data_IF_567068093356
#
_entry.id   IF_567068093356
#
_cell.length_a   1.000
_cell.length_b   1.000
_cell.length_c   1.000
_cell.angle_alpha   90.00
_cell.angle_beta   90.00
_cell.angle_gamma   90.00
#
_symmetry.space_group_name_H-M   'P 1'
#
loop_
_entity.id
_entity.type
_entity.pdbx_description
1 polymer ?
#
# COMPACT_ATOMS: atom_id res chain seq x y z
N UNK A 1 9.68 -45.10 61.07
CA UNK A 1 8.93 -45.23 60.40
C UNK A 1 8.33 -43.76 61.20
N UNK A 2 7.86 -43.33 60.36
CA UNK A 2 7.07 -42.39 58.71
C UNK A 2 6.82 -41.21 58.90
N UNK A 3 8.02 -40.52 59.17
CA UNK A 3 7.30 -38.54 58.57
C UNK A 3 8.67 -37.81 58.51
N UNK A 4 9.14 -38.26 56.95
CA UNK A 4 9.46 -37.15 56.68
C UNK A 4 9.37 -37.36 54.80
N UNK A 5 8.16 -37.28 54.35
CA UNK A 5 7.56 -37.66 52.98
C UNK A 5 6.64 -36.97 52.72
N UNK A 6 6.06 -35.66 53.11
CA UNK A 6 5.07 -34.82 53.04
C UNK A 6 5.37 -33.21 52.68
N UNK A 7 6.05 -32.97 52.35
CA UNK A 7 6.67 -31.52 51.71
C UNK A 7 7.41 -31.79 50.44
N UNK A 8 7.18 -32.58 49.51
CA UNK A 8 7.63 -32.17 48.10
C UNK A 8 6.39 -32.52 47.08
N UNK A 9 5.36 -31.20 47.19
CA UNK A 9 4.39 -31.31 45.73
C UNK A 9 3.78 -29.70 45.80
N UNK A 10 4.67 -28.54 45.89
CA UNK A 10 4.24 -27.53 46.22
C UNK A 10 5.58 -26.41 45.24
N UNK A 11 6.34 -27.32 44.66
CA UNK A 11 7.58 -26.39 43.92
C UNK A 11 7.96 -26.08 42.60
N UNK A 12 7.07 -26.81 41.93
CA UNK A 12 6.68 -27.00 40.14
C UNK A 12 6.19 -26.95 39.61
N UNK A 13 5.18 -25.21 40.01
CA UNK A 13 4.45 -25.19 39.08
C UNK A 13 5.17 -23.44 38.67
N UNK A 14 6.89 -23.83 38.37
CA UNK A 14 7.23 -22.58 37.43
C UNK A 14 7.36 -23.50 36.13
N UNK A 15 5.91 -23.71 35.14
CA UNK A 15 6.17 -23.58 34.19
C UNK A 15 6.39 -22.11 33.48
N UNK A 16 7.31 -22.11 33.49
CA UNK A 16 8.23 -20.51 32.30
C UNK A 16 7.21 -20.65 31.50
N UNK A 17 6.39 -19.85 31.56
CA UNK A 17 5.83 -19.56 30.41
C UNK A 17 6.83 -18.43 29.61
N UNK A 18 7.77 -19.46 28.77
CA UNK A 18 8.60 -18.97 27.67
C UNK A 18 7.22 -18.40 26.59
N UNK A 19 6.57 -17.62 26.89
CA UNK A 19 5.71 -17.08 25.68
C UNK A 19 7.01 -17.21 24.76
N UNK A 20 7.50 -17.99 23.86
CA UNK A 20 7.94 -17.57 22.83
C UNK A 20 7.08 -16.17 22.06
N UNK A 21 7.45 -15.18 22.41
CA UNK A 21 7.52 -13.80 21.51
C UNK A 21 6.94 -14.77 20.00
N UNK A 22 5.81 -15.04 19.33
CA UNK A 22 5.88 -15.14 17.99
C UNK A 22 7.00 -14.07 17.28
N UNK A 23 7.95 -14.35 16.80
CA UNK A 23 8.57 -13.20 16.48
C UNK A 23 7.76 -12.91 14.59
N UNK A 24 6.63 -12.13 14.94
CA UNK A 24 5.94 -11.58 13.75
C UNK A 24 7.01 -10.89 12.70
N UNK A 25 7.30 -11.87 11.97
CA UNK A 25 7.90 -11.36 10.71
C UNK A 25 7.11 -10.54 9.95
N UNK A 26 6.96 -8.96 10.42
CA UNK A 26 6.02 -7.75 10.04
C UNK A 26 6.37 -7.82 8.02
N UNK A 27 7.71 -8.13 8.13
CA UNK A 27 8.30 -7.95 6.74
C UNK A 27 7.13 -8.74 5.70
N UNK A 28 7.72 -10.26 6.16
CA UNK A 28 6.50 -11.59 5.27
C UNK A 28 5.14 -10.92 5.27
N UNK A 29 4.59 -10.38 6.36
CA UNK A 29 3.04 -10.06 6.84
C UNK A 29 2.28 -8.64 5.92
N UNK A 30 3.78 -7.59 5.76
CA UNK A 30 3.57 -6.85 5.31
C UNK A 30 3.16 -7.17 3.86
N UNK A 31 4.34 -8.00 3.16
CA UNK A 31 4.62 -8.03 1.54
C UNK A 31 3.41 -8.81 1.26
N UNK A 32 2.99 -9.20 1.96
CA UNK A 32 2.13 -10.43 1.61
C UNK A 32 0.46 -9.34 1.39
N UNK A 33 0.67 -9.09 2.24
CA UNK A 33 -0.82 -8.09 2.74
C UNK A 33 -0.68 -7.15 1.28
N UNK A 34 0.77 -6.01 1.21
CA UNK A 34 0.57 -5.13 -0.13
C UNK A 34 0.57 -5.69 -1.54
N UNK A 35 1.70 -7.05 -1.32
CA UNK A 35 1.04 -7.71 -2.56
C UNK A 35 -0.40 -8.31 -3.13
N UNK A 36 -1.40 -8.92 -2.04
CA UNK A 36 -2.77 -9.00 -2.18
C UNK A 36 -3.34 -7.61 -2.59
N UNK A 37 -3.03 -6.28 -1.85
CA UNK A 37 -3.56 -5.12 -2.44
C UNK A 37 -3.47 -4.46 -3.65
N UNK A 38 -2.07 -4.62 -4.25
CA UNK A 38 -1.66 -4.61 -5.60
C UNK A 38 -2.58 -5.71 -6.36
N UNK A 39 -2.77 -6.93 -5.99
CA UNK A 39 -2.65 -7.53 -6.99
C UNK A 39 -4.51 -7.61 -7.52
N UNK A 40 -5.18 -7.36 -6.00
CA UNK A 40 -6.99 -6.84 -5.85
C UNK A 40 -7.02 -5.81 -6.87
N UNK A 41 -5.90 -4.98 -7.21
CA UNK A 41 -5.98 -3.47 -7.78
C UNK A 41 -5.66 -3.96 -9.60
N UNK A 42 -4.60 -4.71 -9.96
CA UNK A 42 -4.69 -5.21 -11.30
C UNK A 42 -5.40 -6.11 -11.74
N UNK A 43 -5.84 -6.88 -10.91
CA UNK A 43 -7.03 -7.56 -11.50
C UNK A 43 -8.36 -6.78 -11.18
N UNK A 44 -8.91 -5.86 -10.96
CA UNK A 44 -10.18 -5.04 -11.32
C UNK A 44 -10.70 -5.55 -10.05
N UNK A 45 -10.26 -6.47 -9.29
CA UNK A 45 -11.54 -6.85 -7.75
C UNK A 45 -11.21 -5.44 -7.09
N UNK A 46 -11.82 -4.48 -7.27
CA UNK A 46 -11.98 -3.02 -6.39
C UNK A 46 -12.17 -3.05 -5.23
N UNK A 47 -13.57 -3.80 -4.78
CA UNK A 47 -13.96 -3.91 -3.68
C UNK A 47 -13.39 -4.61 -2.84
N UNK A 48 -12.70 -5.54 -3.34
CA UNK A 48 -11.67 -6.20 -2.56
C UNK A 48 -10.25 -5.62 -1.88
N UNK A 49 -9.91 -4.84 -2.99
CA UNK A 49 -8.68 -3.62 -3.24
C UNK A 49 -8.97 -2.56 -1.97
N UNK A 50 -10.34 -2.32 -2.40
CA UNK A 50 -10.22 -1.14 -1.00
C UNK A 50 -10.46 -1.63 0.38
N UNK A 51 -10.61 -2.89 1.21
CA UNK A 51 -10.65 -3.67 1.90
C UNK A 51 -9.32 -3.83 2.70
N UNK A 52 -8.54 -3.45 1.85
CA UNK A 52 -6.34 -2.82 2.47
C UNK A 52 -6.71 -1.32 2.84
N UNK A 53 -7.46 -0.35 2.35
CA UNK A 53 -7.05 0.87 2.92
C UNK A 53 -7.33 0.80 4.21
N UNK A 54 -7.02 1.91 4.65
CA UNK A 54 -6.46 2.09 6.32
C UNK A 54 -7.50 3.24 6.59
N UNK A 55 -8.70 2.91 7.39
CA UNK A 55 -10.38 3.04 7.96
C UNK A 55 -9.76 4.59 8.15
N UNK A 56 -9.23 5.21 8.64
CA UNK A 56 -9.30 6.69 8.94
C UNK A 56 -9.26 7.45 7.83
N UNK A 57 -8.67 6.94 6.21
CA UNK A 57 -8.81 7.42 5.57
C UNK A 57 -10.38 7.36 4.65
N UNK A 58 -10.16 6.37 5.23
CA UNK A 58 -11.91 6.14 4.54
C UNK A 58 -13.21 6.60 5.56
N UNK A 59 -12.94 7.06 6.74
CA UNK A 59 -13.89 7.70 6.98
C UNK A 59 -13.88 9.28 6.96
N UNK A 60 -12.63 10.06 5.86
CA UNK A 60 -12.82 11.06 5.28
C UNK A 60 -13.74 10.82 3.88
N UNK A 61 -12.83 9.97 3.28
CA UNK A 61 -13.16 10.26 1.43
C UNK A 61 -14.37 9.20 1.17
N UNK A 62 -14.78 8.27 2.62
CA UNK A 62 -15.85 7.04 2.07
C UNK A 62 -15.62 5.89 1.55
N UNK A 63 -15.99 4.86 2.27
CA UNK A 63 -15.36 3.88 1.18
C UNK A 63 -15.76 3.50 -0.83
N UNK A 64 -17.32 3.71 -0.73
CA UNK A 64 -17.93 3.95 -1.92
C UNK A 64 -17.29 5.10 -2.81
N UNK A 65 -16.93 5.83 -2.40
CA UNK A 65 -16.42 7.18 -2.81
C UNK A 65 -15.09 6.98 -3.78
N UNK A 66 -14.30 6.01 -3.19
CA UNK A 66 -12.83 5.27 -3.36
C UNK A 66 -13.04 4.24 -4.85
N UNK A 67 -14.01 3.40 -4.24
CA UNK A 67 -14.41 2.27 -5.21
C UNK A 67 -14.87 3.01 -6.46
N UNK A 68 -15.91 4.26 -6.43
CA UNK A 68 -16.33 4.71 -8.17
C UNK A 68 -15.36 6.13 -8.64
N UNK A 69 -14.34 6.15 -7.92
CA UNK A 69 -12.98 6.74 -8.37
C UNK A 69 -12.01 5.87 -9.39
N UNK A 70 -11.84 4.33 -8.43
CA UNK A 70 -10.82 3.39 -8.63
C UNK A 70 -11.78 2.73 -10.29
N UNK A 71 -13.02 3.14 -9.87
CA UNK A 71 -14.18 1.97 -11.06
C UNK A 71 -13.97 3.12 -12.46
N UNK A 72 -14.11 4.48 -12.55
CA UNK A 72 -13.88 5.75 -13.27
C UNK A 72 -12.73 5.44 -13.77
N UNK A 73 -11.56 5.13 -13.04
CA UNK A 73 -9.84 4.90 -13.49
C UNK A 73 -10.16 3.61 -14.98
N UNK A 74 -10.29 2.95 -13.93
CA UNK A 74 -10.17 1.44 -14.47
C UNK A 74 -10.94 1.13 -15.54
N UNK A 75 -12.33 1.64 -15.23
CA UNK A 75 -13.80 1.45 -16.77
C UNK A 75 -13.66 2.39 -17.65
N UNK A 76 -12.90 3.40 -17.65
CA UNK A 76 -12.75 4.26 -18.92
C UNK A 76 -12.43 3.93 -20.31
N UNK A 77 -13.16 4.41 -20.96
CA UNK A 77 -13.06 2.88 -22.64
C UNK A 77 -11.76 3.93 -23.20
N UNK A 78 -11.70 5.22 -22.83
CA UNK A 78 -10.63 6.10 -23.14
C UNK A 78 -9.15 5.55 -22.62
N UNK A 79 -8.80 4.97 -21.82
CA UNK A 79 -7.98 4.69 -20.44
C UNK A 79 -7.61 3.04 -20.57
N UNK A 80 -6.56 2.21 -21.04
CA UNK A 80 -6.20 0.89 -20.75
C UNK A 80 -4.84 0.92 -19.75
N UNK A 81 -4.80 0.68 -18.58
CA UNK A 81 -3.51 0.41 -17.52
C UNK A 81 -3.40 -0.61 -17.41
N UNK A 82 -2.21 -1.25 -17.16
CA UNK A 82 -1.79 -2.41 -17.20
C UNK A 82 0.01 -2.83 -16.45
N UNK A 83 -0.50 -3.31 -15.21
CA UNK A 83 0.52 -3.18 -13.83
C UNK A 83 1.34 -4.86 -14.00
N UNK A 84 2.49 -4.26 -14.30
CA UNK A 84 3.68 -5.44 -14.52
C UNK A 84 4.63 -5.49 -13.24
N UNK A 85 5.59 -6.36 -12.99
CA UNK A 85 7.04 -6.06 -12.59
C UNK A 85 6.97 -5.35 -10.78
N UNK A 86 5.49 -5.68 -10.18
CA UNK A 86 5.38 -5.18 -9.24
C UNK A 86 6.72 -6.52 -8.34
N UNK A 87 7.37 -4.98 -7.63
CA UNK A 87 7.91 -5.55 -6.45
C UNK A 87 8.67 -4.66 -5.01
N UNK A 88 8.58 -5.60 -3.99
CA UNK A 88 8.92 -4.29 -2.78
C UNK A 88 9.96 -4.59 -2.47
N UNK A 89 10.76 -3.58 -2.75
CA UNK A 89 11.81 -2.80 -2.67
C UNK A 89 12.48 -2.91 -1.10
N UNK A 90 11.99 -2.24 -0.14
CA UNK A 90 11.92 -2.39 0.85
C UNK A 90 11.16 -1.79 1.99
N UNK A 91 11.11 -2.82 3.40
CA UNK A 91 9.94 -2.44 3.96
C UNK A 91 10.92 -2.15 5.63
N UNK A 92 10.75 -0.85 6.11
CA UNK A 92 11.15 0.14 7.24
C UNK A 92 10.86 -1.18 8.44
N UNK A 93 11.46 -0.62 9.50
CA UNK A 93 10.71 -1.41 10.98
C UNK A 93 9.95 -0.56 11.35
N UNK A 94 8.18 -1.19 11.47
CA UNK A 94 7.00 -0.70 12.45
C UNK A 94 7.66 -0.02 13.49
N UNK A 95 6.95 1.22 13.39
CA UNK A 95 7.03 2.40 14.83
C UNK A 95 5.70 2.14 15.81
N UNK A 96 5.63 1.64 16.92
CA UNK A 96 4.37 2.01 17.83
C UNK A 96 4.16 2.98 17.52
N UNK A 97 2.98 3.65 17.70
CA UNK A 97 3.06 5.45 18.00
C UNK A 97 1.43 4.79 18.32
N UNK A 98 1.02 5.33 19.70
CA UNK A 98 -0.09 5.11 20.04
C UNK A 98 -0.44 3.63 19.95
N UNK A 99 -1.97 3.64 19.95
CA UNK A 99 -2.42 1.91 20.21
C UNK A 99 -1.91 1.01 18.07
N UNK A 100 -1.15 2.04 17.58
CA UNK A 100 -0.95 1.23 15.98
C UNK A 100 0.67 1.45 15.80
N UNK A 101 0.73 0.28 14.86
CA UNK A 101 1.89 0.24 14.51
C UNK A 101 2.15 0.51 13.00
N UNK A 102 2.74 1.06 12.77
CA UNK A 102 3.33 2.18 11.02
C UNK A 102 4.85 1.93 10.59
N UNK A 103 4.65 1.18 9.08
CA UNK A 103 6.15 0.64 8.79
C UNK A 103 5.66 1.45 7.22
N UNK A 104 6.75 1.46 6.81
CA UNK A 104 6.95 2.73 5.63
C UNK A 104 7.22 1.53 4.56
N UNK A 105 6.82 1.55 3.45
CA UNK A 105 7.03 0.44 2.19
C UNK A 105 7.13 0.64 1.10
N UNK A 106 8.19 1.15 0.36
CA UNK A 106 8.73 1.18 -0.34
C UNK A 106 8.55 -0.03 -1.44
N UNK A 107 8.17 0.56 -3.18
CA UNK A 107 8.00 -0.68 -4.53
C UNK A 107 7.74 0.27 -5.11
N UNK A 108 7.90 -0.87 -6.16
CA UNK A 108 8.03 -0.49 -7.51
C UNK A 108 7.18 -1.48 -8.55
N UNK A 109 7.02 -0.98 -9.75
CA UNK A 109 6.08 -1.21 -10.80
C UNK A 109 6.75 -0.96 -11.99
N UNK A 110 6.23 -1.67 -13.06
CA UNK A 110 5.74 -0.91 -14.42
C UNK A 110 4.51 -1.24 -14.47
N UNK A 111 4.37 -0.01 -15.46
CA UNK A 111 3.23 -0.22 -15.78
C UNK A 111 2.46 0.56 -17.62
N UNK A 112 1.77 0.41 -18.15
CA UNK A 112 1.61 0.18 -19.57
C UNK A 112 0.28 1.22 -19.63
N UNK A 113 0.33 2.59 -20.08
CA UNK A 113 -0.49 3.50 -19.50
C UNK A 113 -1.09 3.45 -21.32
N UNK A 114 -2.15 3.38 -21.82
CA UNK A 114 -2.47 3.45 -23.27
C UNK A 114 -3.73 4.53 -23.52
N UNK A 115 -3.23 5.65 -23.91
CA UNK A 115 -4.67 6.07 -24.26
C UNK A 115 -5.47 6.29 -25.76
N UNK A 116 -6.17 6.21 -25.77
CA UNK A 116 -7.47 6.16 -27.11
C UNK A 116 -7.93 7.36 -27.25
N UNK A 117 -6.50 8.12 -27.94
CA UNK A 117 -6.98 9.66 -28.38
C UNK A 117 -8.12 10.01 -29.51
N UNK A 118 -8.69 9.26 -29.86
CA UNK A 118 -9.72 9.50 -30.78
C UNK A 118 -11.02 9.62 -29.72
N UNK A 119 -11.09 9.45 -28.67
CA UNK A 119 -12.00 9.71 -27.97
C UNK A 119 -11.94 10.45 -26.81
N UNK A 120 -10.59 11.25 -27.10
CA UNK A 120 -10.23 12.24 -26.36
C UNK A 120 -10.39 13.42 -27.10
N UNK A 121 -11.41 14.59 -26.23
CA UNK A 121 -11.52 15.92 -27.40
C UNK A 121 -10.06 16.65 -27.03
N UNK A 122 -9.79 17.55 -28.58
CA UNK A 122 -8.34 18.30 -28.22
C UNK A 122 -7.33 17.38 -27.88
N UNK A 123 -7.25 16.09 -28.23
CA UNK A 123 -6.26 15.09 -28.24
C UNK A 123 -4.65 15.58 -27.95
N UNK A 124 -4.45 16.55 -29.16
CA UNK A 124 -3.04 17.78 -28.98
C UNK A 124 -2.96 17.63 -27.53
N UNK A 125 -3.49 18.84 -27.22
CA UNK A 125 -3.00 19.30 -26.12
C UNK A 125 -3.91 18.50 -24.62
N UNK A 126 -4.19 17.41 -24.94
CA UNK A 126 -4.62 16.30 -23.65
C UNK A 126 -3.02 15.32 -23.61
N UNK A 127 -3.08 15.28 -25.10
CA UNK A 127 -1.31 14.67 -24.99
C UNK A 127 -0.12 15.38 -24.48
N UNK A 128 0.17 16.56 -24.04
CA UNK A 128 0.85 17.21 -23.74
C UNK A 128 0.85 17.80 -22.10
N UNK A 129 -0.52 17.59 -21.91
CA UNK A 129 -0.86 17.55 -20.17
C UNK A 129 -0.83 16.49 -19.40
N UNK A 130 -1.00 15.43 -20.40
CA UNK A 130 -0.68 13.76 -19.91
C UNK A 130 0.49 13.70 -19.62
N UNK A 131 1.45 13.66 -20.87
CA UNK A 131 3.04 13.31 -20.93
C UNK A 131 3.32 14.64 -19.50
N UNK A 132 3.56 15.91 -19.60
CA UNK A 132 3.35 16.64 -18.29
C UNK A 132 3.34 16.39 -17.08
N UNK A 133 2.37 15.67 -16.98
CA UNK A 133 1.65 15.30 -15.43
C UNK A 133 2.41 13.95 -15.31
N UNK A 134 2.32 12.82 -15.69
CA UNK A 134 3.13 11.75 -16.30
C UNK A 134 4.77 12.20 -15.69
N UNK A 135 5.09 12.87 -16.10
CA UNK A 135 7.16 13.69 -15.83
C UNK A 135 6.68 13.89 -14.40
N UNK A 136 5.94 14.91 -14.24
CA UNK A 136 6.17 15.77 -12.64
C UNK A 136 5.72 14.62 -11.42
N UNK A 137 4.99 13.43 -12.02
CA UNK A 137 4.46 12.63 -10.83
C UNK A 137 5.43 11.29 -10.87
N UNK A 138 6.40 11.01 -12.15
CA UNK A 138 7.43 9.60 -11.89
C UNK A 138 8.36 10.37 -12.17
N UNK A 139 8.56 11.57 -12.62
CA UNK A 139 9.89 11.75 -13.13
C UNK A 139 10.50 11.88 -14.61
N UNK A 140 11.08 12.28 -15.06
CA UNK A 140 10.86 11.87 -16.77
C UNK A 140 11.65 10.91 -17.43
N UNK A 141 12.48 10.59 -16.76
CA UNK A 141 13.42 9.56 -16.60
C UNK A 141 12.73 8.01 -16.81
N UNK A 142 11.56 8.06 -15.72
CA UNK A 142 10.89 7.13 -15.64
C UNK A 142 9.83 6.76 -16.72
N UNK A 143 9.63 7.77 -17.68
CA UNK A 143 8.49 7.76 -18.37
C UNK A 143 8.92 7.27 -20.21
N UNK A 144 8.36 6.67 -20.92
CA UNK A 144 8.89 6.70 -22.21
C UNK A 144 7.89 6.50 -22.87
N UNK A 145 7.36 7.13 -23.94
CA UNK A 145 6.04 7.07 -25.09
C UNK A 145 6.41 6.40 -26.43
N UNK A 146 5.55 5.52 -26.51
CA UNK A 146 5.67 4.89 -27.96
C UNK A 146 4.44 5.30 -28.67
N UNK A 147 4.82 6.07 -30.18
CA UNK A 147 4.47 6.28 -31.00
C UNK A 147 3.06 5.55 -31.53
N UNK A 148 3.86 4.18 -31.99
CA UNK A 148 2.93 3.30 -32.77
C UNK A 148 1.39 2.72 -32.21
N UNK A 149 1.98 2.92 -31.02
CA UNK A 149 1.31 2.08 -30.19
C UNK A 149 0.16 3.11 -29.22
N UNK A 150 0.56 4.05 -29.06
CA UNK A 150 -0.21 5.30 -28.19
C UNK A 150 -0.07 4.73 -26.45
N UNK A 151 1.02 4.52 -26.34
CA UNK A 151 1.06 4.24 -24.76
C UNK A 151 2.61 4.91 -24.41
N UNK A 152 2.09 5.16 -22.91
CA UNK A 152 3.32 5.10 -21.84
C UNK A 152 3.49 4.29 -21.25
N UNK A 153 5.42 3.86 -21.32
CA UNK A 153 5.80 2.93 -20.55
C UNK A 153 6.38 3.49 -19.50
N UNK A 154 5.84 3.20 -18.27
CA UNK A 154 6.21 4.25 -17.17
C UNK A 154 7.15 2.89 -15.61
N UNK A 155 7.89 3.26 -15.48
CA UNK A 155 8.45 2.61 -14.19
C UNK A 155 8.52 3.57 -12.77
N UNK A 156 7.40 2.92 -12.22
CA UNK A 156 7.14 3.78 -11.57
C UNK A 156 7.61 3.06 -9.68
N UNK A 157 7.96 4.55 -9.40
CA UNK A 157 8.62 4.09 -7.72
C UNK A 157 7.88 4.86 -6.69
N UNK A 158 7.48 3.90 -5.46
CA UNK A 158 6.15 4.00 -4.75
C UNK A 158 6.28 4.25 -3.52
N UNK A 159 5.93 5.02 -2.38
CA UNK A 159 5.54 4.34 -1.21
C UNK A 159 3.97 3.70 -0.50
N UNK A 160 3.82 3.01 0.50
CA UNK A 160 3.28 3.48 1.04
C UNK A 160 3.48 2.82 2.75
N UNK A 161 2.42 3.60 3.58
CA UNK A 161 2.24 3.29 4.76
C UNK A 161 1.54 2.08 5.44
N UNK A 162 2.33 1.48 5.98
CA UNK A 162 1.40 0.06 6.06
C UNK A 162 1.23 0.24 7.46
N UNK A 163 -0.38 0.06 8.14
CA UNK A 163 -0.70 0.45 9.08
C UNK A 163 -1.46 -1.03 10.21
N UNK A 164 -1.18 -1.05 11.03
CA UNK A 164 -1.54 -2.35 11.91
C UNK A 164 -1.86 -1.83 13.32
N UNK A 165 -2.76 -2.41 14.03
CA UNK A 165 -3.31 -2.34 15.08
C UNK A 165 -2.45 -3.86 16.03
N UNK A 166 -2.19 -4.96 15.26
CA UNK A 166 -2.03 -5.69 16.04
C UNK A 166 -0.89 -7.06 15.43
N UNK A 167 -0.02 -6.35 14.68
CA UNK A 167 1.08 -6.42 13.61
C UNK A 167 0.72 -7.67 12.63
N UNK A 168 -0.59 -7.82 12.72
CA UNK A 168 -0.70 -8.99 11.57
C UNK A 168 -1.36 -8.48 10.71
N UNK A 169 -2.45 -7.68 10.82
CA UNK A 169 -3.46 -7.37 9.59
C UNK A 169 -3.27 -6.37 9.50
N UNK A 170 -2.58 -6.03 7.86
CA UNK A 170 -1.95 -4.73 7.91
C UNK A 170 -2.61 -3.68 6.73
N UNK A 171 -3.28 -2.54 6.52
CA UNK A 171 -3.58 -1.95 5.97
C UNK A 171 -2.75 -0.56 5.66
N UNK A 172 -3.69 -0.04 4.09
CA UNK A 172 -1.95 0.91 3.59
C UNK A 172 -2.81 2.11 3.04
N UNK A 173 -1.78 2.94 3.50
CA UNK A 173 -2.26 4.49 2.58
C UNK A 173 -0.81 3.90 1.22
N UNK A 174 -1.07 4.86 0.16
CA UNK A 174 0.17 5.21 -0.97
C UNK A 174 -0.19 7.00 -0.42
N UNK A 175 1.54 7.11 -0.12
CA UNK A 175 1.89 7.90 -0.17
C UNK A 175 2.78 8.88 -1.38
N UNK A 176 1.73 9.83 -1.42
CA UNK A 176 2.09 10.29 -2.62
C UNK A 176 2.32 11.81 -2.49
N UNK A 177 3.22 12.61 -2.72
CA UNK A 177 3.71 14.05 -2.03
C UNK A 177 2.78 14.93 -2.62
N UNK A 178 1.87 14.72 -3.91
CA UNK A 178 0.25 15.34 -4.04
C UNK A 178 -1.03 15.29 -3.32
N UNK A 179 -0.85 14.65 -2.61
CA UNK A 179 -1.73 14.51 -1.30
C UNK A 179 -1.34 14.33 0.07
N UNK A 180 -0.22 15.34 -0.05
CA UNK A 180 0.02 15.24 1.49
C UNK A 180 -0.40 16.02 2.08
N UNK A 181 -1.16 16.81 1.91
CA UNK A 181 -1.98 18.21 2.70
C UNK A 181 -3.23 17.55 3.14
N UNK A 182 -3.98 16.16 2.69
CA UNK A 182 -4.58 15.72 2.82
C UNK A 182 -4.42 14.23 3.96
N UNK A 183 -3.30 14.49 4.13
CA UNK A 183 -2.71 13.36 5.01
C UNK A 183 -2.75 13.51 5.99
N UNK A 184 -2.90 15.16 6.80
CA UNK A 184 -2.21 15.54 7.63
C UNK A 184 -2.55 15.43 8.51
N UNK A 185 -4.18 14.83 8.83
CA UNK A 185 -4.73 14.85 10.27
C UNK A 185 -5.03 13.17 10.16
N UNK A 186 -4.49 12.33 9.36
CA UNK A 186 -4.99 10.79 9.45
C UNK A 186 -3.35 9.99 10.30
N UNK A 187 -2.26 10.67 9.16
CA UNK A 187 -0.95 10.08 9.98
C UNK A 187 -0.83 10.89 11.12
N UNK A 188 0.41 10.05 12.14
CA UNK A 188 1.19 10.68 12.69
C UNK A 188 2.46 11.83 12.29
N UNK A 189 2.63 12.99 12.82
CA UNK A 189 3.60 13.96 12.29
C UNK A 189 4.85 13.20 11.91
N UNK A 190 5.55 11.99 12.90
CA UNK A 190 6.93 11.25 12.68
C UNK A 190 6.50 10.17 11.71
N UNK A 191 5.21 9.91 10.66
CA UNK A 191 5.26 9.23 9.77
C UNK A 191 5.28 10.17 8.47
N UNK A 192 4.36 11.62 8.82
CA UNK A 192 4.45 12.02 7.38
C UNK A 192 5.87 12.77 7.39
N UNK A 193 6.69 12.98 7.99
CA UNK A 193 8.15 13.55 7.66
C UNK A 193 8.87 12.54 6.99
N UNK A 194 8.74 11.25 6.52
CA UNK A 194 9.01 10.21 5.85
C UNK A 194 8.82 10.08 4.15
N UNK A 195 8.16 10.89 3.84
CA UNK A 195 7.69 10.77 2.32
C UNK A 195 7.30 12.16 2.10
#
# INVERSE_FOLDING_TARGET
MKTKLFILMICFFSIVSCTKGQNVDYKQDIRKSLTAFIENIKSKRIENAVNFIYPKYLNQVTKEHVIDMLNMAYNNPAFMVDISDFKIDDIEKPEKINDEFFSIANYSFKMKFQVQWSLIPNAEVAKQKINLALKAKYGKDNIQYFDKEDYYLINAKMKACAISQNEKDWKFLILDEKYKEELVNILPEKIFQKF
#
